data_IF_624796292138
#
_entry.id   IF_624796292138
#
_cell.length_a   1.000
_cell.length_b   1.000
_cell.length_c   1.000
_cell.angle_alpha   90.00
_cell.angle_beta   90.00
_cell.angle_gamma   90.00
#
_symmetry.space_group_name_H-M   'P 1'
#
loop_
_entity.id
_entity.type
_entity.pdbx_description
1 polymer ?
#
# COMPACT_ATOMS: atom_id res chain seq x y z
N UNK A 1 -9.32 9.17 10.60
CA UNK A 1 -7.58 8.92 10.43
C UNK A 1 -7.39 7.91 9.03
N UNK A 2 -6.82 8.12 8.46
CA UNK A 2 -6.05 7.38 7.25
C UNK A 2 -4.25 7.30 7.28
N UNK A 3 -3.67 6.05 6.78
CA UNK A 3 -2.50 5.25 6.71
C UNK A 3 -2.03 5.44 5.39
N UNK A 4 -1.17 5.77 5.23
CA UNK A 4 0.06 5.36 3.88
C UNK A 4 1.20 4.60 4.23
N UNK A 5 1.00 3.64 4.13
CA UNK A 5 2.47 2.88 4.58
C UNK A 5 2.97 2.90 3.02
N UNK A 6 4.24 3.68 3.38
CA UNK A 6 5.10 3.70 2.36
C UNK A 6 6.70 2.09 2.43
N UNK A 7 5.94 1.08 1.65
CA UNK A 7 6.75 -0.24 1.96
C UNK A 7 8.15 -0.28 0.90
N UNK A 8 9.25 0.25 1.68
CA UNK A 8 10.54 -0.04 0.69
C UNK A 8 11.39 -1.34 1.40
N UNK A 9 10.62 -2.45 0.06
CA UNK A 9 11.18 -4.06 -0.03
C UNK A 9 12.39 -4.08 -0.01
N UNK A 10 13.20 -4.93 0.67
CA UNK A 10 14.54 -4.97 0.98
C UNK A 10 15.30 -4.21 1.98
N UNK A 11 14.58 -2.85 2.16
CA UNK A 11 14.90 -2.54 3.42
C UNK A 11 15.82 -1.10 3.62
N UNK A 12 15.81 0.15 3.28
CA UNK A 12 16.94 0.88 3.68
C UNK A 12 17.45 0.59 4.98
N UNK A 13 19.16 0.65 4.53
CA UNK A 13 20.30 0.53 5.81
C UNK A 13 19.70 1.77 6.56
N UNK A 14 19.17 1.05 8.05
CA UNK A 14 19.55 1.85 9.30
C UNK A 14 20.74 3.33 9.29
N UNK A 15 21.85 2.31 9.16
CA UNK A 15 23.10 3.39 9.08
C UNK A 15 22.84 4.47 8.12
N UNK A 16 22.95 4.24 7.13
CA UNK A 16 22.01 5.17 6.07
C UNK A 16 21.19 6.28 5.80
N UNK A 17 20.38 5.78 7.32
CA UNK A 17 19.37 6.61 6.84
C UNK A 17 18.64 7.52 8.39
N UNK A 18 18.27 6.74 9.33
CA UNK A 18 17.64 7.05 10.47
C UNK A 18 18.19 6.90 12.14
N UNK A 19 18.81 5.80 11.43
CA UNK A 19 20.30 5.07 13.07
C UNK A 19 21.50 5.44 12.24
N UNK A 20 21.97 6.66 12.22
CA UNK A 20 23.49 6.55 12.10
C UNK A 20 24.25 5.80 13.20
N UNK A 21 25.70 5.42 12.82
CA UNK A 21 26.43 4.99 14.13
C UNK A 21 27.43 6.06 13.40
N UNK A 22 27.93 7.58 13.55
CA UNK A 22 29.11 8.02 12.85
C UNK A 22 30.26 8.14 13.86
N UNK A 23 30.38 7.56 15.06
CA UNK A 23 31.50 7.49 15.67
C UNK A 23 31.67 5.65 15.93
N UNK A 24 31.30 5.07 15.02
CA UNK A 24 31.64 3.78 14.99
C UNK A 24 33.04 3.64 13.65
N UNK A 25 33.29 2.26 14.16
CA UNK A 25 34.87 2.26 13.13
C UNK A 25 33.95 2.46 11.37
N UNK A 26 34.98 2.91 10.42
CA UNK A 26 34.47 2.69 9.32
C UNK A 26 34.27 1.58 8.20
N UNK A 27 34.65 0.41 9.11
CA UNK A 27 34.43 -0.57 8.08
C UNK A 27 32.94 -1.09 8.61
N UNK A 28 32.28 -0.62 9.84
CA UNK A 28 30.77 -0.71 10.11
C UNK A 28 29.70 0.36 9.99
N UNK A 29 30.64 1.96 10.11
CA UNK A 29 29.97 2.89 9.48
C UNK A 29 29.43 2.76 7.98
N UNK A 30 28.18 3.32 7.77
CA UNK A 30 27.66 3.81 6.36
C UNK A 30 28.68 4.77 5.84
N UNK A 31 28.86 5.02 4.21
CA UNK A 31 29.73 5.97 3.88
C UNK A 31 29.05 7.58 3.80
N UNK A 32 27.95 7.88 4.64
CA UNK A 32 27.33 8.97 4.67
C UNK A 32 27.64 10.12 5.74
N UNK A 33 27.70 11.27 5.61
CA UNK A 33 27.69 12.03 6.74
C UNK A 33 26.62 11.81 7.41
N UNK A 34 26.58 13.06 8.57
CA UNK A 34 25.17 13.32 9.90
C UNK A 34 25.04 14.67 9.49
N UNK A 35 23.85 15.41 9.38
CA UNK A 35 23.15 16.20 9.38
C UNK A 35 21.90 16.53 10.96
N UNK A 36 22.24 18.02 11.52
CA UNK A 36 21.11 17.91 12.59
C UNK A 36 19.81 18.18 11.92
N UNK A 37 18.97 17.74 12.80
CA UNK A 37 17.60 18.06 12.18
C UNK A 37 16.41 18.79 13.04
N UNK A 38 15.07 19.34 12.60
CA UNK A 38 14.21 19.99 13.73
C UNK A 38 14.06 19.83 14.97
N UNK A 39 14.34 18.22 15.32
CA UNK A 39 14.26 17.94 16.02
C UNK A 39 15.85 17.94 17.26
N UNK A 40 15.99 18.77 17.82
CA UNK A 40 16.77 19.11 18.84
C UNK A 40 18.04 17.08 19.19
N UNK A 41 18.86 17.51 19.27
CA UNK A 41 19.56 16.41 19.63
C UNK A 41 19.31 14.76 18.80
N UNK A 42 18.39 14.91 17.86
CA UNK A 42 18.29 14.04 16.33
C UNK A 42 19.11 14.40 15.79
N UNK A 43 19.93 13.46 14.79
CA UNK A 43 20.76 13.41 13.63
C UNK A 43 20.30 12.53 12.66
N UNK A 44 20.36 12.60 11.51
CA UNK A 44 20.16 11.98 10.76
C UNK A 44 21.18 12.25 9.12
N UNK A 45 20.91 11.29 8.06
CA UNK A 45 21.68 10.97 6.87
C UNK A 45 21.47 12.36 5.87
N UNK A 46 22.84 12.99 5.80
CA UNK A 46 23.04 13.83 4.56
C UNK A 46 22.39 14.07 3.18
N UNK A 47 22.05 12.53 2.92
CA UNK A 47 20.93 12.37 1.96
C UNK A 47 19.42 12.47 2.11
N UNK A 48 19.28 12.74 3.30
CA UNK A 48 17.32 13.14 3.81
C UNK A 48 17.25 14.55 4.16
N UNK A 49 17.95 15.89 3.58
CA UNK A 49 17.64 17.34 4.38
C UNK A 49 16.08 17.17 3.88
N UNK A 50 15.39 17.18 3.84
CA UNK A 50 13.79 17.47 3.38
C UNK A 50 12.82 16.47 4.84
N UNK A 51 13.82 15.07 5.30
CA UNK A 51 13.63 14.58 6.35
C UNK A 51 13.63 15.33 7.52
N UNK A 52 14.83 15.71 7.35
CA UNK A 52 15.51 16.52 8.54
C UNK A 52 14.89 17.75 8.88
N UNK A 53 14.26 18.39 7.70
CA UNK A 53 13.14 19.62 8.45
C UNK A 53 11.70 19.43 9.02
N UNK A 54 11.40 18.23 9.22
CA UNK A 54 10.32 17.39 9.49
C UNK A 54 10.40 16.84 10.48
N UNK A 55 11.53 16.20 11.55
CA UNK A 55 11.92 15.40 12.29
C UNK A 55 10.85 15.50 13.26
N UNK A 56 10.59 17.06 13.75
CA UNK A 56 9.62 17.75 14.87
C UNK A 56 8.20 17.06 14.89
N UNK A 57 7.86 16.39 13.80
CA UNK A 57 6.35 15.88 13.51
C UNK A 57 6.46 14.66 12.84
N UNK A 58 7.79 13.79 12.84
CA UNK A 58 8.11 12.25 12.63
C UNK A 58 8.79 11.05 14.00
N UNK A 59 8.04 10.21 13.96
CA UNK A 59 8.95 9.02 15.25
C UNK A 59 9.76 8.21 14.65
N UNK A 60 10.77 8.22 15.19
CA UNK A 60 11.84 7.18 14.60
C UNK A 60 11.91 5.80 15.69
N UNK A 61 11.36 5.21 15.25
CA UNK A 61 11.48 3.67 16.13
C UNK A 61 12.69 2.88 15.88
N UNK A 62 13.59 2.82 16.63
CA UNK A 62 14.65 1.94 17.44
C UNK A 62 14.97 0.65 17.87
N UNK A 63 13.49 0.42 18.45
CA UNK A 63 13.55 -0.61 19.32
C UNK A 63 13.42 -1.93 18.67
N UNK A 64 12.94 -1.90 17.31
CA UNK A 64 12.94 -3.64 16.77
C UNK A 64 14.17 -3.92 15.97
N UNK A 65 14.35 -5.52 16.95
CA UNK A 65 15.77 -6.43 16.19
C UNK A 65 15.10 -7.58 15.70
N UNK A 66 15.74 -8.33 15.16
CA UNK A 66 15.11 -10.10 15.11
C UNK A 66 16.32 -10.90 14.20
N UNK A 67 16.48 -11.87 14.46
CA UNK A 67 17.53 -12.64 14.05
C UNK A 67 17.09 -13.40 12.72
N UNK A 68 16.34 -12.85 12.14
CA UNK A 68 16.01 -13.55 10.97
C UNK A 68 16.62 -12.69 9.76
N UNK A 69 17.37 -13.30 8.51
CA UNK A 69 17.89 -12.73 7.04
C UNK A 69 16.81 -13.33 5.92
N UNK A 70 15.96 -13.44 5.85
CA UNK A 70 15.02 -14.19 5.17
C UNK A 70 13.84 -12.85 4.85
N UNK A 71 13.87 -12.51 3.95
CA UNK A 71 13.18 -11.42 3.05
C UNK A 71 11.81 -11.45 3.06
N UNK A 72 11.31 -12.93 2.58
CA UNK A 72 9.52 -13.26 2.85
C UNK A 72 9.33 -13.35 4.60
N UNK A 73 9.84 -13.81 5.52
CA UNK A 73 9.61 -13.49 6.49
C UNK A 73 9.75 -11.86 7.19
N UNK A 74 10.69 -11.29 6.67
CA UNK A 74 10.45 -10.42 7.56
C UNK A 74 9.37 -9.45 7.02
N UNK A 75 9.00 -9.30 5.83
CA UNK A 75 8.14 -8.68 5.23
C UNK A 75 6.57 -9.47 5.83
N UNK A 76 6.24 -10.87 6.15
CA UNK A 76 5.45 -11.08 6.77
C UNK A 76 4.83 -10.26 7.98
N UNK A 77 6.37 -10.46 8.62
CA UNK A 77 6.55 -10.21 10.30
C UNK A 77 6.08 -8.87 10.61
N UNK A 78 6.49 -8.04 9.56
CA UNK A 78 6.07 -6.35 9.12
C UNK A 78 4.55 -5.98 9.13
N UNK A 79 4.12 -6.96 7.94
CA UNK A 79 2.67 -6.92 7.67
C UNK A 79 1.95 -7.47 8.14
N UNK A 80 2.15 -8.27 9.11
CA UNK A 80 1.14 -9.30 9.47
C UNK A 80 1.19 -8.99 11.38
N UNK A 81 2.36 -8.83 11.71
CA UNK A 81 2.47 -9.00 13.37
C UNK A 81 3.27 -10.25 13.98
N UNK A 82 2.60 -11.60 13.06
CA UNK A 82 2.84 -13.10 13.47
C UNK A 82 4.43 -13.76 12.56
N UNK A 83 4.57 -14.53 13.21
CA UNK A 83 6.16 -15.14 12.65
C UNK A 83 5.49 -16.33 11.76
N UNK A 84 6.06 -17.00 10.88
CA UNK A 84 5.63 -18.12 10.76
C UNK A 84 5.79 -18.23 9.02
N UNK A 85 5.69 -17.67 8.26
CA UNK A 85 6.16 -17.42 6.62
C UNK A 85 7.70 -17.71 6.49
N UNK A 86 8.38 -18.00 5.49
CA UNK A 86 9.46 -17.71 5.26
C UNK A 86 9.95 -17.81 4.12
N UNK A 87 11.27 -17.68 3.26
CA UNK A 87 11.50 -17.98 1.58
C UNK A 87 10.65 -19.48 0.81
N UNK A 88 10.69 -20.58 1.82
CA UNK A 88 10.59 -21.62 1.66
C UNK A 88 8.97 -21.66 1.65
N UNK A 89 8.39 -21.09 2.33
CA UNK A 89 6.51 -21.74 2.81
C UNK A 89 6.38 -20.21 2.86
N UNK A 90 5.61 -19.34 1.71
CA UNK A 90 5.22 -18.23 1.41
C UNK A 90 3.47 -18.31 2.01
N UNK A 91 2.60 -19.03 2.84
CA UNK A 91 1.36 -19.30 2.21
C UNK A 91 0.98 -18.10 3.48
N UNK A 92 0.33 -16.99 3.14
CA UNK A 92 -0.24 -15.95 4.16
C UNK A 92 -1.84 -16.95 5.05
N UNK A 93 -0.84 -16.76 6.22
CA UNK A 93 -1.92 -17.39 7.11
C UNK A 93 -2.42 -16.34 8.22
N UNK A 94 -2.21 -14.76 8.25
CA UNK A 94 -2.48 -13.40 8.49
C UNK A 94 -2.76 -12.40 8.27
N UNK A 95 -3.84 -11.79 8.38
CA UNK A 95 -4.47 -10.88 7.57
C UNK A 95 -3.00 -9.19 7.86
N UNK A 96 -3.03 -8.92 6.49
CA UNK A 96 -2.14 -8.03 6.65
C UNK A 96 -2.47 -6.76 7.88
N UNK A 97 -1.53 -5.59 8.45
CA UNK A 97 -2.72 -4.32 8.75
C UNK A 97 -3.58 -3.32 8.32
N UNK A 98 -3.27 -3.44 6.64
CA UNK A 98 -4.18 -2.35 5.69
C UNK A 98 -5.55 -3.79 5.87
N UNK A 99 -5.55 -5.35 5.44
CA UNK A 99 -6.72 -5.55 5.63
C UNK A 99 -7.61 -5.52 6.88
N UNK A 100 -6.89 -5.77 8.40
CA UNK A 100 -7.22 -5.56 9.57
C UNK A 100 -8.07 -4.34 9.69
N UNK A 101 -7.45 -3.43 9.31
CA UNK A 101 -8.04 -1.83 8.66
C UNK A 101 -9.13 -1.67 8.08
N UNK A 102 -9.30 -2.67 7.46
CA UNK A 102 -10.35 -2.33 5.97
C UNK A 102 -11.20 -3.13 7.33
N UNK A 103 -11.36 -4.51 7.87
CA UNK A 103 -12.14 -4.92 8.46
C UNK A 103 -13.04 -4.53 9.72
N UNK A 104 -11.99 -3.50 10.39
CA UNK A 104 -12.85 -2.98 11.69
C UNK A 104 -13.15 -1.70 11.27
N UNK A 105 -12.84 -1.07 10.36
CA UNK A 105 -13.47 -0.05 9.59
C UNK A 105 -13.79 0.68 8.45
N UNK A 106 -13.70 -0.40 7.37
CA UNK A 106 -14.63 -0.27 6.04
C UNK A 106 -13.66 1.14 5.52
N UNK A 107 -14.38 1.42 4.39
CA UNK A 107 -13.54 2.56 3.74
C UNK A 107 -14.17 4.46 4.80
N UNK A 108 -13.50 5.36 4.58
CA UNK A 108 -14.19 6.79 4.79
C UNK A 108 -15.06 7.51 4.38
N UNK A 109 -14.84 6.96 3.03
CA UNK A 109 -16.58 7.35 2.12
C UNK A 109 -17.14 6.35 1.44
N UNK A 110 -18.01 6.36 1.13
CA UNK A 110 -18.57 5.24 0.00
C UNK A 110 -18.36 5.52 -1.59
N UNK A 111 -18.03 4.57 -2.37
CA UNK A 111 -17.70 4.91 -3.65
C UNK A 111 -16.35 4.57 -3.93
N UNK A 112 -15.41 4.39 -2.67
CA UNK A 112 -13.70 4.02 -2.81
C UNK A 112 -13.79 2.87 -1.73
N UNK A 113 -12.53 1.80 -2.26
CA UNK A 113 -12.10 1.02 -1.38
C UNK A 113 -11.74 1.14 -0.03
N UNK A 114 -11.86 0.49 0.80
CA UNK A 114 -11.24 0.45 2.25
C UNK A 114 -9.52 0.45 1.72
N UNK A 115 -8.80 -0.52 1.45
CA UNK A 115 -7.52 -0.64 1.29
C UNK A 115 -7.04 -0.86 -0.39
N UNK A 116 -6.46 0.34 -0.55
CA UNK A 116 -5.11 0.32 -1.98
C UNK A 116 -3.97 -0.55 -1.74
N UNK A 117 -3.83 -1.64 -2.66
CA UNK A 117 -2.33 -2.21 -2.62
C UNK A 117 -1.78 -1.81 -4.16
N UNK A 118 -0.81 -0.49 -3.84
CA UNK A 118 0.03 0.16 -5.24
C UNK A 118 1.10 -1.19 -5.07
N UNK A 119 1.12 -2.01 -5.92
CA UNK A 119 2.69 -2.44 -6.19
C UNK A 119 2.90 -3.91 -4.86
N UNK A 120 2.48 -5.00 -5.18
CA UNK A 120 2.24 -5.58 -3.89
C UNK A 120 3.91 -6.54 -3.56
N UNK A 121 4.93 -5.38 -4.24
CA UNK A 121 6.19 -6.26 -3.87
C UNK A 121 6.15 -7.93 -3.91
N UNK A 122 5.68 -8.81 -4.81
CA UNK A 122 5.52 -9.60 -5.13
C UNK A 122 5.37 -10.56 -3.84
N UNK A 123 5.75 -10.17 -1.98
CA UNK A 123 5.11 -10.72 -1.55
C UNK A 123 4.09 -11.51 -0.79
N UNK A 124 2.76 -11.24 -1.34
CA UNK A 124 1.19 -11.80 -0.72
C UNK A 124 1.03 -11.76 -0.04
N UNK A 125 1.81 -10.99 1.06
CA UNK A 125 1.42 -11.11 2.65
C UNK A 125 0.42 -9.67 2.76
N UNK A 126 -0.43 -9.05 2.25
CA UNK A 126 -0.94 -7.78 1.84
C UNK A 126 -2.35 -8.08 2.30
N UNK A 127 -2.86 -8.97 2.07
CA UNK A 127 -4.24 -9.99 2.01
C UNK A 127 -4.82 -9.64 2.92
N UNK A 128 -6.48 -10.47 3.27
CA UNK A 128 -6.72 -10.50 3.94
C UNK A 128 -6.82 -11.89 4.93
N UNK A 129 -6.46 -13.11 4.83
CA UNK A 129 -6.10 -14.01 4.72
C UNK A 129 -7.89 -14.92 5.50
N UNK A 130 -7.89 -14.78 6.82
CA UNK A 130 -9.09 -15.79 6.99
C UNK A 130 -10.33 -14.64 7.50
N UNK A 131 -9.82 -13.16 7.25
CA UNK A 131 -11.09 -12.05 7.24
C UNK A 131 -11.86 -12.11 5.81
N UNK A 132 -11.29 -12.61 4.95
CA UNK A 132 -12.78 -12.70 4.22
C UNK A 132 -12.16 -11.68 2.86
N UNK A 133 -12.50 -11.78 1.20
CA UNK A 133 -12.01 -11.77 0.57
C UNK A 133 -12.82 -10.26 0.54
N UNK A 134 -13.68 -9.81 1.19
CA UNK A 134 -13.99 -8.43 1.57
C UNK A 134 -13.23 -7.37 1.83
N UNK A 135 -12.20 -7.92 2.51
CA UNK A 135 -10.89 -6.88 3.58
C UNK A 135 -9.63 -7.24 3.24
N UNK A 136 -10.05 -7.44 1.27
CA UNK A 136 -8.59 -7.80 0.71
C UNK A 136 -8.33 -6.58 -0.26
N UNK A 137 -6.77 -6.02 -0.20
CA UNK A 137 -6.59 -4.77 -0.79
C UNK A 137 -7.25 -4.68 -2.31
N UNK A 138 -7.73 -3.61 -2.97
CA UNK A 138 -7.79 -3.45 -4.04
C UNK A 138 -6.03 -3.47 -4.75
N UNK A 139 -6.06 -4.41 -5.46
CA UNK A 139 -4.79 -4.21 -6.29
C UNK A 139 -4.23 -3.44 -7.49
N UNK A 140 -3.26 -2.34 -7.67
CA UNK A 140 -2.53 -1.85 -8.88
C UNK A 140 -1.44 -2.06 -9.22
N UNK A 141 -1.09 -1.85 -10.35
CA UNK A 141 0.60 -2.09 -10.33
C UNK A 141 1.08 -3.82 -9.99
N UNK A 142 2.00 -3.64 -10.74
CA UNK A 142 2.85 -5.05 -11.49
C UNK A 142 3.99 -5.02 -10.67
N UNK A 143 4.29 -5.82 -10.19
CA UNK A 143 5.77 -5.83 -9.26
C UNK A 143 6.78 -6.41 -10.57
N UNK A 144 7.77 -6.01 -10.86
CA UNK A 144 8.67 -7.01 -11.43
C UNK A 144 10.37 -6.93 -10.55
N UNK A 145 10.77 -8.16 -10.56
CA UNK A 145 12.74 -7.87 -10.21
C UNK A 145 12.71 -6.94 -11.34
N UNK A 146 13.40 -5.88 -11.30
CA UNK A 146 14.06 -4.81 -12.26
C UNK A 146 13.90 -3.37 -12.28
N UNK A 147 12.33 -3.52 -11.39
CA UNK A 147 11.68 -2.22 -11.59
C UNK A 147 12.02 -1.41 -10.26
N UNK A 148 13.25 -0.67 -10.28
CA UNK A 148 13.49 0.72 -9.39
C UNK A 148 12.26 1.32 -9.75
N UNK A 149 11.28 1.45 -8.16
CA UNK A 149 10.10 2.37 -8.70
C UNK A 149 9.47 2.61 -9.98
N UNK A 150 9.59 1.36 -10.65
CA UNK A 150 9.25 2.51 -12.07
C UNK A 150 8.00 1.66 -13.06
N UNK A 151 7.65 2.82 -13.27
CA UNK A 151 6.51 2.61 -14.24
C UNK A 151 4.79 2.09 -12.91
N UNK A 152 4.74 2.60 -12.79
CA UNK A 152 2.87 2.48 -12.59
C UNK A 152 2.65 2.37 -13.78
N UNK A 153 1.65 1.18 -13.85
CA UNK A 153 1.04 1.12 -15.29
C UNK A 153 0.40 2.13 -15.27
N UNK A 154 0.47 3.13 -15.90
CA UNK A 154 -0.71 4.51 -15.93
C UNK A 154 -1.68 3.80 -15.81
N UNK A 155 -2.10 4.24 -15.01
CA UNK A 155 -3.84 4.30 -14.69
C UNK A 155 -4.66 4.69 -15.44
N UNK A 156 -4.21 4.48 -16.86
CA UNK A 156 -5.41 4.49 -17.89
C UNK A 156 -6.56 3.64 -17.43
N UNK A 157 -7.62 4.15 -16.98
CA UNK A 157 -8.67 3.78 -15.95
C UNK A 157 -8.81 2.58 -16.99
N UNK A 158 -8.41 1.68 -17.64
CA UNK A 158 -8.69 0.45 -18.12
C UNK A 158 -9.30 -0.47 -17.01
N UNK A 159 -8.74 -0.56 -16.01
CA UNK A 159 -9.24 -1.47 -14.69
C UNK A 159 -10.47 -0.99 -14.25
N UNK A 160 -11.18 0.26 -14.51
CA UNK A 160 -12.15 0.90 -13.83
C UNK A 160 -13.08 1.34 -15.22
N UNK A 161 -12.69 1.34 -16.04
CA UNK A 161 -13.47 1.89 -17.36
C UNK A 161 -14.49 0.42 -17.91
N UNK A 162 -15.83 0.68 -17.23
CA UNK A 162 -16.81 -0.37 -17.87
C UNK A 162 -16.21 -0.65 -19.17
N UNK A 163 -16.12 -2.17 -19.43
CA UNK A 163 -15.54 -2.86 -20.64
C UNK A 163 -16.52 -2.53 -21.92
N UNK A 164 -16.10 -2.29 -23.01
CA UNK A 164 -17.10 -1.61 -23.88
C UNK A 164 -18.72 -2.37 -24.25
N UNK A 165 -19.05 -1.38 -23.92
CA UNK A 165 -20.96 -2.19 -24.17
C UNK A 165 -21.96 -2.31 -22.34
N UNK A 166 -20.88 -1.69 -21.49
CA UNK A 166 -21.20 -2.18 -20.41
C UNK A 166 -21.32 -0.66 -19.65
N UNK A 167 -22.99 0.03 -19.16
CA UNK A 167 -23.03 1.20 -18.93
C UNK A 167 -23.63 1.01 -17.39
N UNK A 168 -24.06 2.43 -16.26
CA UNK A 168 -24.50 1.56 -15.32
C UNK A 168 -25.61 1.15 -15.40
N UNK A 169 -26.53 2.09 -15.93
CA UNK A 169 -27.46 1.33 -15.79
C UNK A 169 -27.60 -0.26 -16.01
N UNK A 170 -26.79 -0.82 -17.15
CA UNK A 170 -26.64 -2.55 -17.45
C UNK A 170 -25.83 -2.64 -16.15
N UNK A 171 -25.53 -2.39 -15.37
CA UNK A 171 -24.80 -2.76 -14.33
C UNK A 171 -25.68 -2.97 -13.00
N UNK A 172 -26.31 -1.69 -12.88
CA UNK A 172 -27.53 -1.78 -11.87
C UNK A 172 -28.75 -2.91 -12.22
N UNK A 173 -29.01 -2.61 -13.77
CA UNK A 173 -30.01 -4.26 -13.77
C UNK A 173 -29.47 -5.16 -14.17
N UNK A 174 -28.02 -6.14 -14.05
CA UNK A 174 -27.70 -7.31 -13.36
C UNK A 174 -27.52 -7.52 -12.07
N UNK A 175 -27.17 -6.34 -11.38
CA UNK A 175 -27.25 -6.69 -9.84
C UNK A 175 -28.68 -6.83 -9.64
N UNK A 176 -29.46 -5.88 -10.22
CA UNK A 176 -31.10 -6.41 -9.65
C UNK A 176 -31.52 -7.44 -9.85
N UNK A 177 -30.96 -8.29 -10.98
CA UNK A 177 -31.41 -9.37 -11.44
C UNK A 177 -30.49 -10.69 -10.37
N UNK A 178 -29.51 -9.90 -10.33
CA UNK A 178 -28.86 -11.37 -9.59
C UNK A 178 -29.01 -11.41 -8.05
N UNK A 179 -29.55 -9.81 -7.56
CA UNK A 179 -30.07 -9.90 -5.88
C UNK A 179 -31.29 -10.14 -5.94
N UNK A 180 -32.10 -10.59 -6.78
CA UNK A 180 -33.71 -11.34 -7.10
C UNK A 180 -33.34 -12.69 -7.65
N UNK A 181 -32.65 -13.12 -8.02
CA UNK A 181 -31.82 -14.87 -7.90
C UNK A 181 -31.28 -14.83 -6.81
N UNK A 182 -30.58 -14.12 -6.16
CA UNK A 182 -30.13 -14.65 -4.76
C UNK A 182 -30.95 -14.52 -3.60
N UNK A 183 -32.24 -13.55 -3.78
CA UNK A 183 -32.85 -13.91 -2.67
C UNK A 183 -33.83 -15.18 -2.80
N UNK A 184 -34.20 -15.51 -4.13
CA UNK A 184 -34.64 -17.15 -4.41
C UNK A 184 -33.86 -17.75 -3.50
N UNK A 185 -32.01 -18.30 -3.22
CA UNK A 185 -31.35 -19.22 -2.94
C UNK A 185 -31.56 -18.64 -1.72
N UNK A 186 -31.49 -17.29 -0.90
CA UNK A 186 -31.39 -17.15 0.77
C UNK A 186 -32.64 -17.93 1.26
N UNK A 187 -33.62 -18.26 0.72
CA UNK A 187 -34.70 -18.86 1.42
C UNK A 187 -34.60 -20.74 1.51
N UNK A 188 -33.16 -20.88 0.92
CA UNK A 188 -32.47 -22.08 1.01
C UNK A 188 -31.52 -22.29 1.60
N UNK A 189 -30.87 -20.71 2.08
CA UNK A 189 -29.29 -20.77 2.54
C UNK A 189 -29.62 -20.90 4.45
N UNK A 190 -29.04 -22.02 5.12
CA UNK A 190 -29.17 -21.47 6.87
C UNK A 190 -27.78 -21.36 7.20
N UNK A 191 -26.97 -20.91 6.12
CA UNK A 191 -25.64 -20.73 6.60
C UNK A 191 -25.45 -18.94 7.09
N UNK A 192 -25.91 -18.64 6.87
CA UNK A 192 -25.96 -16.76 6.61
C UNK A 192 -24.51 -16.38 5.59
N UNK A 193 -24.40 -17.13 4.53
CA UNK A 193 -22.78 -16.55 4.05
C UNK A 193 -23.36 -15.82 2.45
N UNK A 194 -24.82 -15.63 1.91
CA UNK A 194 -24.97 -14.76 1.37
C UNK A 194 -25.46 -13.17 1.37
N UNK A 195 -25.25 -13.04 3.20
CA UNK A 195 -26.08 -11.89 3.79
C UNK A 195 -24.39 -10.66 3.23
N UNK A 196 -23.19 -11.41 3.88
CA UNK A 196 -22.27 -10.91 2.99
C UNK A 196 -21.79 -10.47 1.94
N UNK A 197 -21.81 -11.08 1.28
CA UNK A 197 -22.10 -11.13 -0.74
C UNK A 197 -22.75 -10.04 -1.28
N UNK A 198 -23.84 -9.85 -0.26
CA UNK A 198 -24.62 -8.27 -0.95
C UNK A 198 -24.02 -7.42 -0.34
N UNK A 199 -23.57 -7.02 0.71
CA UNK A 199 -22.94 -5.70 0.58
C UNK A 199 -21.35 -5.87 0.32
N UNK A 200 -20.71 -6.78 -0.17
CA UNK A 200 -19.36 -6.95 -0.99
C UNK A 200 -20.08 -6.22 -2.72
N UNK A 201 -20.98 -6.71 -3.09
CA UNK A 201 -21.67 -6.57 -4.17
C UNK A 201 -21.60 -4.65 -4.63
N UNK A 202 -22.62 -4.65 -3.48
CA UNK A 202 -23.06 -3.20 -3.36
C UNK A 202 -21.92 -2.09 -3.53
N UNK A 203 -20.89 -2.76 -2.52
CA UNK A 203 -19.60 -1.88 -2.02
C UNK A 203 -18.78 -1.70 -3.63
N UNK A 204 -18.89 -2.98 -4.48
CA UNK A 204 -18.22 -3.52 -5.76
C UNK A 204 -18.93 -2.30 -6.72
N UNK A 205 -20.00 -2.25 -6.85
CA UNK A 205 -21.43 -1.23 -7.67
C UNK A 205 -20.74 -0.03 -7.56
N UNK A 206 -20.71 0.60 -5.59
CA UNK A 206 -20.80 2.23 -5.56
C UNK A 206 -19.22 2.19 -6.36
N UNK A 207 -18.15 1.54 -6.23
CA UNK A 207 -16.81 1.79 -6.24
C UNK A 207 -16.81 2.22 -8.29
N UNK A 208 -17.60 1.41 -8.72
CA UNK A 208 -17.68 1.43 -10.61
C UNK A 208 -18.43 2.37 -10.65
N UNK A 209 -19.68 2.41 -10.19
CA UNK A 209 -20.98 3.56 -10.33
C UNK A 209 -20.40 4.88 -10.08
N UNK A 210 -19.90 5.47 -8.53
CA UNK A 210 -19.37 6.56 -8.47
C UNK A 210 -18.59 7.55 -8.91
N UNK A 211 -17.42 6.52 -9.83
CA UNK A 211 -16.33 7.51 -9.83
C UNK A 211 -15.86 7.84 -9.63
N UNK A 212 -16.13 8.33 -8.18
CA UNK A 212 -14.78 8.76 -7.05
C UNK A 212 -13.50 8.39 -7.22
N UNK A 213 -13.58 6.92 -7.38
CA UNK A 213 -12.29 5.86 -7.02
C UNK A 213 -11.38 6.11 -8.59
N UNK A 214 -12.08 6.02 -9.61
CA UNK A 214 -12.14 6.75 -10.74
C UNK A 214 -11.24 7.86 -10.68
N UNK A 215 -11.84 8.91 -10.13
CA UNK A 215 -11.35 10.21 -10.24
C UNK A 215 -9.95 10.16 -9.44
N UNK A 216 -10.44 9.95 -8.39
CA UNK A 216 -8.58 9.54 -7.58
C UNK A 216 -7.45 8.89 -8.19
N UNK A 217 -8.15 7.96 -8.86
CA UNK A 217 -6.33 7.46 -9.68
C UNK A 217 -6.33 8.02 -10.52
N UNK A 218 -7.20 9.26 -11.18
CA UNK A 218 -6.45 10.06 -12.17
C UNK A 218 -5.62 11.23 -11.51
N UNK A 219 -4.42 11.17 -11.68
CA UNK A 219 -3.38 11.97 -11.50
C UNK A 219 -3.25 13.02 -12.28
N UNK A 220 -3.73 12.97 -13.39
CA UNK A 220 -4.13 14.36 -14.09
C UNK A 220 -4.83 15.45 -13.80
N UNK A 221 -6.04 15.18 -12.84
CA UNK A 221 -6.90 16.25 -12.18
C UNK A 221 -6.01 17.19 -11.43
N UNK A 222 -4.56 16.76 -10.84
CA UNK A 222 -3.93 17.39 -9.92
C UNK A 222 -3.29 18.85 -10.61
N UNK A 223 -2.85 19.53 -10.15
CA UNK A 223 -1.97 21.03 -10.51
C UNK A 223 -0.92 20.80 -10.96
N UNK A 224 -0.21 21.25 -12.22
CA UNK A 224 0.92 21.01 -12.90
C UNK A 224 1.96 21.18 -12.23
N UNK A 225 2.32 21.98 -11.27
CA UNK A 225 2.87 22.35 -9.93
C UNK A 225 3.42 21.58 -8.83
N UNK A 226 2.06 20.89 -8.85
CA UNK A 226 1.68 19.51 -7.55
C UNK A 226 2.68 18.22 -8.54
N UNK A 227 2.17 18.06 -9.68
CA UNK A 227 2.47 16.81 -10.45
C UNK A 227 4.15 17.46 -10.24
N UNK A 228 4.58 18.20 -11.13
CA UNK A 228 6.06 18.18 -11.41
C UNK A 228 6.84 18.36 -9.75
N UNK A 229 6.31 18.74 -8.46
CA UNK A 229 6.95 18.53 -7.22
C UNK A 229 6.97 16.84 -6.58
N UNK A 230 6.15 16.49 -6.70
CA UNK A 230 5.75 14.67 -6.63
C UNK A 230 7.05 13.66 -7.53
N UNK A 231 7.19 14.64 -8.98
CA UNK A 231 7.93 14.13 -10.05
C UNK A 231 7.59 12.79 -10.65
N UNK A 232 8.07 12.38 -11.32
CA UNK A 232 7.69 10.72 -11.88
C UNK A 232 7.99 9.90 -11.35
N UNK A 233 8.02 8.84 -11.62
CA UNK A 233 8.00 6.93 -11.05
C UNK A 233 7.77 6.91 -9.81
N UNK A 234 8.21 6.91 -8.51
CA UNK A 234 7.56 6.79 -7.20
C UNK A 234 7.04 8.34 -6.48
N UNK A 235 7.38 9.26 -7.07
CA UNK A 235 6.60 10.28 -7.22
C UNK A 235 5.11 10.66 -7.36
N UNK A 236 4.83 10.26 -8.51
CA UNK A 236 3.70 10.22 -9.27
C UNK A 236 2.87 9.02 -8.25
N UNK A 237 3.41 7.91 -7.36
CA UNK A 237 2.95 6.84 -6.72
C UNK A 237 2.73 7.59 -5.47
N UNK A 238 3.44 8.04 -5.01
CA UNK A 238 3.01 8.97 -3.49
C UNK A 238 1.66 10.27 -3.99
N UNK A 239 2.06 10.58 -4.77
CA UNK A 239 0.35 11.89 -5.55
C UNK A 239 -0.73 11.15 -5.51
N UNK A 240 -0.71 9.61 -5.91
CA UNK A 240 -1.79 8.93 -6.12
C UNK A 240 -2.09 8.60 -5.17
N UNK A 241 -1.31 8.16 -4.01
CA UNK A 241 -1.54 7.75 -2.47
C UNK A 241 -2.58 8.77 -1.84
N UNK A 242 -1.47 9.69 -1.70
CA UNK A 242 -2.63 11.45 -1.23
C UNK A 242 -3.90 11.35 -1.60
N UNK A 243 -4.08 11.15 -2.91
CA UNK A 243 -5.38 11.69 -3.93
C UNK A 243 -6.76 10.32 -3.52
N UNK A 244 -5.93 9.03 -2.91
CA UNK A 244 -7.20 8.19 -2.87
C UNK A 244 -7.30 8.50 -1.24
N UNK A 245 -6.59 8.83 -0.35
CA UNK A 245 -6.53 9.59 0.75
C UNK A 245 -7.50 10.24 1.17
N UNK A 246 -7.28 11.65 0.18
CA UNK A 246 -8.05 12.31 0.16
C UNK A 246 -9.74 11.85 -0.37
N UNK A 247 -9.73 11.10 -1.40
CA UNK A 247 -11.08 10.50 -1.61
C UNK A 247 -11.41 9.58 -0.90
N UNK A 248 -11.03 9.52 0.95
CA UNK A 248 -11.70 8.66 1.43
C UNK A 248 -11.08 7.07 1.72
N UNK A 249 -10.41 6.64 0.72
CA UNK A 249 -9.53 5.18 1.17
C UNK A 249 -8.87 5.53 2.06
N UNK A 250 -9.03 4.56 3.24
CA UNK A 250 -8.52 4.36 4.56
C UNK A 250 -7.13 3.78 4.30
N UNK A 251 -6.97 3.25 3.79
CA UNK A 251 -5.40 2.88 3.77
C UNK A 251 -4.80 2.58 2.53
N UNK A 252 -3.54 2.93 2.35
CA UNK A 252 -2.88 2.74 0.90
C UNK A 252 -1.59 1.89 1.17
N UNK A 253 -1.68 0.99 0.87
CA UNK A 253 0.17 0.56 0.56
C UNK A 253 0.69 1.04 -0.73
N UNK A 254 1.81 1.64 -0.79
CA UNK A 254 3.16 1.74 -1.60
C UNK A 254 4.52 1.32 -1.86
N UNK A 255 4.30 0.50 -2.64
CA UNK A 255 5.84 -0.04 -2.70
C UNK A 255 6.86 0.93 -3.83
N UNK A 256 8.07 1.18 -3.37
CA UNK A 256 9.20 2.21 -3.71
C UNK A 256 9.63 1.25 -4.61
N UNK A 257 9.93 -0.22 -5.01
CA UNK A 257 10.68 -1.28 -5.79
C UNK A 257 11.35 -2.03 -4.28
N UNK A 258 12.41 -2.67 -5.08
CA UNK A 258 13.51 -3.36 -4.58
C UNK A 258 15.13 -2.87 -4.13
N UNK A 259 15.20 -2.88 -2.51
CA UNK A 259 16.36 -2.25 -2.27
C UNK A 259 17.26 -3.20 -1.70
N UNK A 260 17.92 -4.27 -1.98
CA UNK A 260 19.08 -5.00 -1.77
C UNK A 260 20.09 -4.77 -1.84
N UNK A 261 20.93 -4.15 -1.37
CA UNK A 261 22.13 -3.23 -1.86
C UNK A 261 23.09 -3.63 -0.78
N UNK A 262 23.49 -5.30 -0.70
CA UNK A 262 24.29 -5.94 -0.20
C UNK A 262 25.60 -5.50 -0.45
N UNK A 263 25.53 -4.77 -1.87
CA UNK A 263 26.92 -4.15 -2.46
C UNK A 263 27.20 -3.61 -3.13
N UNK A 264 25.79 -2.25 -3.05
CA UNK A 264 26.06 -1.41 -3.70
C UNK A 264 25.02 0.21 -3.33
N UNK A 265 25.43 0.17 -1.98
CA UNK A 265 24.61 1.49 -1.21
C UNK A 265 24.81 2.72 -1.70
N UNK A 266 26.08 3.04 -2.28
CA UNK A 266 26.56 4.34 -2.65
C UNK A 266 25.66 4.96 -4.21
N UNK A 267 24.94 3.58 -5.01
CA UNK A 267 24.46 4.60 -5.94
C UNK A 267 22.52 4.02 -5.58
N UNK A 268 22.28 3.95 -4.40
CA UNK A 268 20.98 3.56 -4.14
C UNK A 268 20.31 4.59 -3.40
N UNK A 269 20.89 5.84 -2.71
CA UNK A 269 20.73 6.52 -1.48
C UNK A 269 20.90 7.89 -2.52
#
# INVERSE_FOLDING_TARGET
RSVILVWQHGGPSQLDTFDMKPDSPREYRGPYGSIPTSLPGLRICDKMPFHARIMDRTSVIRSFTHNNGDHWAAAHWLLTGYLGATGSDRKARNPSMGAISAHLRGSHEKGVPAYVNMNDGGFGFHGASYLGVACNPFRTGSYSYGNEAGMLPTARASSLKLVNGLTAEKISTRVSLMKRLDALRSDIDKSGAFHGMDSMLQEAVDIVTSGKARAAFDVSLEDKQTRERYGPGWGEQALMARRLIEAGVRFVTLNTGYWDDHGNIKKAL
#
